data_IF_947867517500
#
_entry.id   IF_947867517500
#
_cell.length_a   1.000
_cell.length_b   1.000
_cell.length_c   1.000
_cell.angle_alpha   90.00
_cell.angle_beta   90.00
_cell.angle_gamma   90.00
#
_symmetry.space_group_name_H-M   'P 1'
#
loop_
_entity.id
_entity.type
_entity.pdbx_description
1 polymer ?
#
# COMPACT_ATOMS: atom_id res chain seq x y z
N UNK A 1 -10.15 0.66 2.37
CA UNK A 1 -8.81 1.29 2.31
C UNK A 1 -8.26 0.49 0.76
N UNK A 2 -7.29 1.19 0.33
CA UNK A 2 -6.58 0.85 -1.14
C UNK A 2 -5.16 -0.33 -0.72
N UNK A 3 -4.49 0.34 0.65
CA UNK A 3 -3.28 -0.48 1.00
C UNK A 3 -3.65 -0.93 2.01
N UNK A 4 -4.31 -2.17 1.90
CA UNK A 4 -4.46 -3.42 2.86
C UNK A 4 -3.85 -4.73 2.18
N UNK A 5 -3.01 -5.22 3.06
CA UNK A 5 -2.43 -6.71 2.72
C UNK A 5 -3.61 -7.87 2.57
N UNK A 6 -4.04 -8.33 1.86
CA UNK A 6 -4.69 -9.23 1.46
C UNK A 6 -4.36 -10.39 1.94
N UNK A 7 -4.75 -11.12 2.99
CA UNK A 7 -4.77 -12.33 3.80
C UNK A 7 -5.89 -12.65 3.72
N UNK A 8 -5.84 -14.38 4.12
CA UNK A 8 -6.88 -15.63 4.46
C UNK A 8 -7.63 -14.87 5.55
N UNK A 9 -7.24 -14.35 6.57
CA UNK A 9 -7.66 -14.11 8.17
C UNK A 9 -8.30 -12.60 7.83
N UNK A 10 -8.23 -12.16 7.18
CA UNK A 10 -8.89 -10.45 6.81
C UNK A 10 -10.19 -10.70 5.57
N UNK A 11 -9.59 -11.57 4.83
CA UNK A 11 -10.93 -11.90 3.86
C UNK A 11 -11.59 -12.70 4.44
N UNK A 12 -11.53 -14.16 4.79
CA UNK A 12 -12.64 -15.39 5.61
C UNK A 12 -12.88 -14.62 6.92
N UNK A 13 -11.94 -14.28 7.75
CA UNK A 13 -12.13 -14.36 9.27
C UNK A 13 -12.61 -12.87 9.50
N UNK A 14 -12.41 -12.20 8.95
CA UNK A 14 -12.63 -10.35 9.71
C UNK A 14 -13.74 -9.63 8.64
N UNK A 15 -14.47 -10.74 7.84
CA UNK A 15 -15.70 -10.09 6.81
C UNK A 15 -15.36 -8.77 5.98
N UNK A 16 -13.98 -9.25 5.57
CA UNK A 16 -13.75 -8.46 4.46
C UNK A 16 -14.07 -9.15 2.78
N UNK A 17 -13.60 -8.03 1.77
CA UNK A 17 -13.45 -8.62 -0.14
C UNK A 17 -12.75 -7.81 -0.26
N UNK A 18 -12.00 -8.16 -1.31
CA UNK A 18 -10.96 -7.66 -1.75
C UNK A 18 -11.22 -7.16 -3.20
N UNK A 19 -10.78 -6.39 -3.73
CA UNK A 19 -11.49 -6.13 -5.10
C UNK A 19 -10.23 -6.20 -6.14
N UNK A 20 -9.64 -6.77 -5.78
CA UNK A 20 -8.21 -6.71 -6.81
C UNK A 20 -6.85 -6.40 -5.68
N UNK A 21 -5.61 -7.02 -6.97
CA UNK A 21 -4.33 -6.39 -6.26
C UNK A 21 -3.60 -5.32 -7.12
N UNK A 22 -3.20 -3.97 -6.30
CA UNK A 22 -3.09 -2.89 -6.64
C UNK A 22 -1.55 -2.77 -7.04
N UNK A 23 -0.84 -3.37 -6.07
CA UNK A 23 1.03 -3.10 -5.98
C UNK A 23 1.09 -4.25 -4.84
N UNK A 24 2.09 -5.44 -5.51
CA UNK A 24 2.63 -6.36 -4.45
C UNK A 24 4.16 -5.49 -4.60
N UNK A 25 3.86 -5.39 -2.65
CA UNK A 25 4.88 -4.65 -2.10
C UNK A 25 5.34 -5.92 -0.81
N UNK A 26 5.98 -5.39 0.06
CA UNK A 26 6.60 -6.06 1.27
C UNK A 26 7.27 -5.68 2.00
N UNK A 27 7.41 -5.86 3.29
CA UNK A 27 7.78 -5.26 4.49
C UNK A 27 9.49 -5.31 4.25
N UNK A 28 10.06 -4.02 5.07
CA UNK A 28 11.27 -3.55 5.17
C UNK A 28 11.59 -2.84 5.89
N UNK A 29 12.97 -2.04 6.41
CA UNK A 29 13.39 -1.39 7.27
C UNK A 29 13.62 -0.20 6.46
N UNK A 30 13.57 0.94 7.46
CA UNK A 30 14.39 2.39 7.01
C UNK A 30 15.23 2.62 8.15
N UNK A 31 16.23 2.95 7.82
CA UNK A 31 17.22 3.42 9.03
C UNK A 31 18.21 4.89 9.13
N UNK A 32 18.55 5.03 9.78
CA UNK A 32 19.59 6.45 10.00
C UNK A 32 20.62 5.69 9.53
N UNK A 33 21.68 6.50 8.38
CA UNK A 33 22.86 5.93 8.02
C UNK A 33 24.02 6.33 9.10
N UNK A 34 23.48 7.19 10.30
CA UNK A 34 25.04 6.72 11.19
C UNK A 34 24.69 5.45 12.14
N UNK A 35 23.25 4.42 12.07
CA UNK A 35 23.66 3.43 12.90
C UNK A 35 24.88 2.65 12.06
N UNK A 36 25.06 3.00 10.62
CA UNK A 36 25.93 1.68 9.80
C UNK A 36 25.45 0.61 9.72
N UNK A 37 24.71 0.41 9.70
CA UNK A 37 24.31 -1.21 9.38
C UNK A 37 23.85 -1.00 7.71
N UNK A 38 24.30 -1.80 6.90
CA UNK A 38 23.88 -2.29 5.34
C UNK A 38 22.83 -3.31 5.04
N UNK A 39 22.54 -3.85 6.32
CA UNK A 39 21.84 -5.14 5.84
C UNK A 39 20.72 -5.23 7.08
N UNK A 40 19.69 -5.81 6.91
CA UNK A 40 18.48 -6.25 8.29
C UNK A 40 18.51 -7.58 9.08
N UNK A 41 20.10 -8.16 8.61
CA UNK A 41 20.91 -9.14 9.53
C UNK A 41 21.61 -8.54 10.09
N UNK A 42 22.09 -7.24 10.25
CA UNK A 42 23.05 -6.21 11.41
C UNK A 42 22.12 -6.11 12.29
N UNK A 43 20.60 -6.07 12.51
CA UNK A 43 19.80 -5.38 13.29
C UNK A 43 19.16 -6.19 14.74
N UNK A 44 20.19 -6.70 15.04
CA UNK A 44 20.70 -7.59 16.27
C UNK A 44 20.47 -6.73 17.36
N UNK A 45 19.13 -6.48 18.58
CA UNK A 45 18.88 -5.87 19.65
C UNK A 45 18.28 -4.38 19.47
N UNK A 46 18.33 -4.09 17.79
CA UNK A 46 17.82 -2.63 18.06
C UNK A 46 16.16 -2.45 18.19
N UNK A 47 15.96 -1.48 18.53
CA UNK A 47 14.46 -1.37 18.92
C UNK A 47 13.96 -1.01 17.51
N UNK A 48 12.56 -1.15 16.89
CA UNK A 48 12.15 -1.36 15.86
C UNK A 48 10.91 -0.67 16.54
N UNK A 49 10.57 0.43 15.74
CA UNK A 49 9.24 1.26 15.60
C UNK A 49 8.39 0.45 14.81
N UNK A 50 6.78 0.18 15.02
CA UNK A 50 6.09 -0.64 14.56
C UNK A 50 4.69 -0.28 14.59
N UNK A 51 3.74 -0.21 13.41
CA UNK A 51 2.66 0.01 13.60
C UNK A 51 1.78 -1.03 13.73
N UNK A 52 1.28 -1.04 15.05
CA UNK A 52 -0.02 -2.04 15.84
C UNK A 52 -0.60 -2.60 15.02
N UNK A 53 -1.08 -3.84 15.34
CA UNK A 53 -2.27 -4.54 14.13
C UNK A 53 -2.07 -4.79 12.79
N UNK A 54 -1.02 -4.67 12.30
CA UNK A 54 -0.08 -4.55 11.01
C UNK A 54 0.29 -6.17 10.61
N UNK A 55 0.11 -6.40 9.58
CA UNK A 55 0.97 -7.77 8.82
C UNK A 55 2.39 -7.62 9.44
N UNK A 56 2.76 -6.60 9.02
CA UNK A 56 4.08 -6.15 9.26
C UNK A 56 5.08 -6.60 10.96
N UNK A 57 4.26 -6.35 12.15
CA UNK A 57 4.38 -6.75 13.25
C UNK A 57 4.51 -8.47 13.22
N UNK A 58 3.88 -9.12 12.84
CA UNK A 58 3.76 -10.40 12.60
C UNK A 58 5.19 -11.24 11.46
N UNK A 59 5.51 -10.42 10.28
CA UNK A 59 6.56 -10.59 9.81
C UNK A 59 8.02 -10.24 10.08
N UNK A 60 7.92 -8.97 11.07
CA UNK A 60 9.32 -8.42 11.55
C UNK A 60 9.62 -9.72 13.07
N UNK A 61 8.62 -10.46 13.58
CA UNK A 61 8.40 -11.20 14.75
C UNK A 61 8.92 -12.76 14.13
N UNK A 62 8.50 -13.31 12.60
CA UNK A 62 9.10 -14.44 11.89
C UNK A 62 10.52 -14.09 11.63
N UNK A 63 10.65 -13.24 10.70
CA UNK A 63 12.02 -13.02 10.56
C UNK A 63 13.34 -12.85 11.50
N UNK A 64 13.16 -12.13 12.66
CA UNK A 64 13.91 -12.45 13.42
C UNK A 64 14.31 -13.20 14.33
N UNK A 65 13.10 -14.06 14.68
CA UNK A 65 13.25 -15.41 15.46
C UNK A 65 13.76 -16.37 13.98
N UNK A 66 13.47 -16.22 13.05
CA UNK A 66 14.22 -17.52 12.02
C UNK A 66 15.56 -17.16 11.40
N UNK A 67 16.20 -15.89 11.61
CA UNK A 67 17.60 -15.27 11.77
C UNK A 67 18.22 -15.38 13.38
N UNK A 68 17.41 -15.70 13.94
CA UNK A 68 18.25 -15.86 15.57
C UNK A 68 18.59 -14.12 15.77
N UNK A 69 17.48 -13.53 16.04
CA UNK A 69 18.15 -11.84 15.57
C UNK A 69 16.74 -11.32 16.93
N UNK A 70 17.62 -10.48 17.72
CA UNK A 70 16.95 -10.09 19.12
C UNK A 70 16.81 -8.27 18.29
N UNK A 71 15.14 -7.99 19.26
CA UNK A 71 14.82 -6.56 18.87
C UNK A 71 13.47 -6.77 19.51
N UNK A 72 13.91 -4.98 20.50
CA UNK A 72 12.87 -4.72 21.03
C UNK A 72 11.83 -3.72 20.30
N UNK A 73 10.20 -4.48 20.14
CA UNK A 73 9.51 -3.31 19.83
C UNK A 73 8.94 -2.29 20.22
N UNK A 74 8.77 -1.37 19.42
CA UNK A 74 7.78 -0.41 20.07
C UNK A 74 6.78 0.33 19.38
N UNK A 75 5.41 0.04 19.41
CA UNK A 75 4.38 0.00 18.65
C UNK A 75 3.85 1.55 18.89
N UNK A 76 3.16 1.86 18.05
CA UNK A 76 2.20 3.38 17.89
C UNK A 76 0.66 2.66 17.00
N UNK A 77 -0.25 3.66 17.07
CA UNK A 77 -1.33 3.50 16.01
C UNK A 77 -0.98 3.73 14.90
N UNK A 78 -0.38 5.07 15.14
CA UNK A 78 0.17 5.53 13.34
C UNK A 78 1.37 5.46 12.35
N UNK A 79 1.63 5.35 10.86
CA UNK A 79 2.18 5.24 10.37
C UNK A 79 3.26 6.94 10.81
N UNK A 80 2.73 7.78 11.38
CA UNK A 80 3.32 9.12 11.24
C UNK A 80 3.92 9.55 12.59
N UNK A 81 3.20 8.81 13.49
CA UNK A 81 4.13 8.68 15.15
C UNK A 81 5.26 7.73 15.02
N UNK A 82 5.18 6.71 14.02
CA UNK A 82 6.27 6.26 14.26
C UNK A 82 7.35 6.39 13.47
N UNK A 83 6.79 6.81 12.11
CA UNK A 83 8.04 7.84 11.92
C UNK A 83 8.95 8.81 12.45
N UNK A 84 7.86 9.60 13.04
CA UNK A 84 8.41 10.81 14.25
C UNK A 84 9.17 10.36 14.99
N UNK A 85 9.34 8.98 15.65
CA UNK A 85 9.66 8.56 16.86
C UNK A 85 10.85 7.85 15.73
N UNK A 86 10.88 7.67 14.76
CA UNK A 86 12.80 7.44 14.38
C UNK A 86 13.23 8.41 14.22
N UNK A 87 12.96 9.54 13.82
CA UNK A 87 13.87 11.11 13.60
C UNK A 87 14.00 11.64 15.08
N UNK A 88 12.89 10.88 16.17
CA UNK A 88 13.83 11.97 17.38
C UNK A 88 14.82 10.64 18.02
N UNK A 89 15.31 9.66 17.48
CA UNK A 89 16.00 8.77 17.83
C UNK A 89 15.46 7.90 19.52
N UNK A 90 13.94 8.12 19.26
CA UNK A 90 13.08 6.80 20.11
C UNK A 90 13.31 5.45 19.86
N UNK A 91 13.57 4.71 18.48
CA UNK A 91 13.83 3.85 18.13
C UNK A 91 15.10 3.79 16.63
N UNK A 92 15.53 2.91 16.47
CA UNK A 92 16.72 2.79 15.80
C UNK A 92 16.25 2.42 14.38
N UNK A 93 15.10 1.61 14.13
CA UNK A 93 14.23 1.15 12.69
C UNK A 93 13.25 1.64 12.52
N UNK A 94 12.40 1.84 11.76
CA UNK A 94 11.43 2.11 11.94
C UNK A 94 10.71 0.92 10.12
N UNK A 95 9.82 0.09 10.38
CA UNK A 95 9.73 -1.10 9.66
C UNK A 95 7.99 -1.00 9.46
N UNK A 96 7.90 -0.87 7.94
CA UNK A 96 6.85 -1.38 7.25
C UNK A 96 7.11 -1.83 5.50
N UNK A 97 5.55 -1.80 4.98
CA UNK A 97 6.15 -2.32 2.86
C UNK A 97 6.73 -1.19 2.64
N UNK A 98 7.37 -1.35 1.82
CA UNK A 98 8.71 -1.12 1.48
C UNK A 98 8.22 0.55 0.57
N UNK A 99 7.24 0.59 0.01
CA UNK A 99 6.74 2.16 -0.65
C UNK A 99 6.19 2.75 0.57
N UNK A 100 5.81 2.45 1.69
CA UNK A 100 5.38 3.02 2.70
C UNK A 100 6.42 3.99 3.50
N UNK A 101 7.56 3.07 3.40
CA UNK A 101 8.75 3.69 4.04
C UNK A 101 9.29 4.49 3.27
N UNK A 102 9.53 4.63 1.90
CA UNK A 102 9.98 5.68 1.11
C UNK A 102 8.98 6.37 0.90
N UNK A 103 7.80 6.48 0.97
CA UNK A 103 6.94 7.80 1.89
C UNK A 103 6.94 8.44 2.49
N UNK A 104 7.44 7.78 3.77
CA UNK A 104 7.85 8.88 5.12
C UNK A 104 9.34 8.95 4.89
N UNK A 105 9.92 7.94 4.59
CA UNK A 105 11.17 9.10 4.19
C UNK A 105 11.59 10.68 3.75
N UNK A 106 10.20 10.49 2.70
CA UNK A 106 10.35 12.10 2.46
C UNK A 106 9.62 13.26 3.04
N UNK A 107 8.80 12.33 3.83
CA UNK A 107 8.61 13.79 5.35
C UNK A 107 9.43 13.76 6.35
N UNK A 108 10.41 12.94 6.80
CA UNK A 108 11.69 13.48 6.99
C UNK A 108 12.37 15.00 6.97
N UNK A 109 13.03 15.58 7.92
CA UNK A 109 13.24 16.35 8.06
C UNK A 109 14.52 16.45 7.20
N UNK A 110 15.79 15.36 7.40
CA UNK A 110 16.60 15.46 6.27
C UNK A 110 16.53 13.93 5.82
N UNK A 111 15.48 13.67 4.09
CA UNK A 111 15.33 12.43 3.88
C UNK A 111 16.96 11.59 3.45
N UNK A 112 17.67 12.37 3.36
CA UNK A 112 19.45 11.90 3.09
C UNK A 112 20.18 11.11 3.99
N UNK A 113 19.40 11.73 5.08
CA UNK A 113 19.97 10.75 6.26
C UNK A 113 19.86 9.38 6.60
N UNK A 114 18.92 8.98 5.79
CA UNK A 114 18.36 7.80 6.30
C UNK A 114 18.11 7.01 4.66
N UNK A 115 18.31 5.65 4.85
CA UNK A 115 18.43 4.39 3.76
C UNK A 115 17.17 3.52 4.25
N UNK A 116 16.71 3.08 3.07
CA UNK A 116 15.64 1.68 2.94
C UNK A 116 16.53 0.54 2.90
N UNK A 117 16.71 -0.43 3.51
CA UNK A 117 17.63 -1.41 3.65
C UNK A 117 17.07 -2.12 2.38
N UNK A 118 18.08 -3.11 1.66
CA UNK A 118 17.75 -3.99 0.63
C UNK A 118 16.55 -4.66 0.70
N UNK A 119 16.76 -5.87 2.18
CA UNK A 119 16.02 -6.81 1.82
C UNK A 119 14.58 -6.32 1.74
N UNK A 120 14.13 -7.43 1.67
CA UNK A 120 12.46 -7.40 1.41
C UNK A 120 11.80 -8.73 2.78
N UNK A 121 11.33 -8.88 3.45
CA UNK A 121 10.67 -9.76 4.67
C UNK A 121 9.54 -10.75 3.98
N UNK A 122 8.88 -9.71 3.32
CA UNK A 122 7.42 -10.60 3.04
C UNK A 122 7.09 -10.05 1.50
N UNK A 123 5.82 -11.30 1.37
CA UNK A 123 5.14 -10.24 0.39
C UNK A 123 3.34 -9.83 0.93
N UNK A 124 3.64 -8.57 0.22
CA UNK A 124 2.23 -7.97 0.78
C UNK A 124 1.84 -7.60 -0.66
N UNK A 125 0.50 -8.75 -0.88
CA UNK A 125 -0.05 -8.25 -1.79
C UNK A 125 -1.51 -7.32 -1.24
N UNK A 126 -1.10 -5.89 -2.06
CA UNK A 126 -2.10 -4.93 -1.57
C UNK A 126 -3.45 -4.54 -2.06
N UNK A 127 -4.34 -4.50 -2.09
CA UNK A 127 -5.43 -3.65 -2.90
C UNK A 127 -6.89 -3.33 -1.64
N UNK A 128 -7.61 -2.84 -2.42
CA UNK A 128 -8.83 -2.34 -2.22
C UNK A 128 -9.69 -3.10 -1.07
N UNK A 129 -10.21 -3.06 0.01
CA UNK A 129 -10.74 -3.39 0.56
C UNK A 129 -12.00 -3.00 1.23
N UNK A 130 -13.25 -3.75 1.20
CA UNK A 130 -14.17 -3.35 1.35
C UNK A 130 -15.12 -4.55 2.27
N UNK A 131 -16.55 -4.01 3.14
CA UNK A 131 -16.97 -4.59 4.04
C UNK A 131 -18.13 -5.63 3.15
N UNK A 132 -17.51 -6.90 3.89
CA UNK A 132 -18.58 -8.36 3.00
C UNK A 132 -20.44 -7.99 3.13
N UNK A 133 -21.01 -8.26 2.75
CA UNK A 133 -22.11 -8.40 2.10
C UNK A 133 -23.28 -6.75 1.97
N UNK A 134 -22.00 -5.89 0.98
CA UNK A 134 -22.28 -5.06 0.23
C UNK A 134 -21.82 -5.14 -1.23
N UNK A 135 -22.30 -5.98 -1.87
CA UNK A 135 -22.18 -6.50 -3.29
C UNK A 135 -22.28 -5.07 -4.24
N UNK A 136 -23.17 -4.28 -4.22
CA UNK A 136 -23.51 -3.39 -5.16
C UNK A 136 -22.03 -1.91 -4.39
N UNK A 137 -21.53 -2.04 -3.41
CA UNK A 137 -20.42 -1.19 -3.21
C UNK A 137 -19.11 -1.96 -3.33
N UNK A 138 -18.94 -3.00 -3.34
CA UNK A 138 -17.80 -4.09 -3.62
C UNK A 138 -17.86 -4.11 -5.09
N UNK A 139 -18.89 -3.97 -5.90
CA UNK A 139 -19.00 -3.88 -7.57
C UNK A 139 -18.30 -2.48 -8.05
N UNK A 140 -18.69 -1.48 -7.19
CA UNK A 140 -18.29 -0.35 -7.36
C UNK A 140 -16.62 0.08 -7.50
N UNK A 141 -16.28 -0.61 -5.96
CA UNK A 141 -15.34 -0.38 -5.90
C UNK A 141 -14.36 -1.00 -6.40
N UNK A 142 -14.48 -2.58 -7.11
CA UNK A 142 -14.07 -3.04 -8.13
C UNK A 142 -13.64 -2.49 -9.88
N UNK A 143 -14.83 -1.85 -10.24
CA UNK A 143 -15.03 -1.51 -11.47
C UNK A 143 -14.03 -0.04 -10.99
N UNK A 144 -14.45 0.80 -10.56
CA UNK A 144 -13.28 1.91 -10.06
C UNK A 144 -11.85 1.21 -10.20
N UNK A 145 -11.45 0.64 -9.85
CA UNK A 145 -10.01 -0.51 -10.29
C UNK A 145 -9.88 -0.61 -11.62
N UNK A 146 -10.84 -1.67 -12.27
CA UNK A 146 -10.54 -2.10 -13.81
C UNK A 146 -10.45 -0.92 -14.30
N UNK A 147 -11.38 0.43 -14.25
CA UNK A 147 -11.54 1.76 -15.14
C UNK A 147 -10.17 2.26 -15.31
N UNK A 148 -9.12 2.48 -14.08
CA UNK A 148 -8.49 2.65 -13.66
C UNK A 148 -7.24 2.17 -14.56
N UNK A 149 -7.09 1.09 -14.28
CA UNK A 149 -5.93 0.16 -15.37
C UNK A 149 -6.31 0.07 -16.39
N UNK A 150 -7.59 -0.10 -16.92
CA UNK A 150 -8.21 0.18 -18.70
C UNK A 150 -7.29 1.71 -18.87
N UNK A 151 -8.05 2.69 -18.32
CA UNK A 151 -7.47 3.62 -18.83
C UNK A 151 -5.62 4.10 -18.52
N UNK A 152 -5.30 3.35 -18.01
CA UNK A 152 -3.51 3.04 -18.02
C UNK A 152 -3.35 2.91 -19.31
N UNK A 153 -3.70 1.54 -19.40
CA UNK A 153 -3.62 0.58 -20.77
C UNK A 153 -3.35 1.63 -22.12
N UNK A 154 -4.92 2.02 -22.03
CA UNK A 154 -5.43 2.99 -23.10
C UNK A 154 -4.28 4.49 -23.43
N UNK A 155 -3.81 4.78 -22.37
CA UNK A 155 -2.67 5.91 -22.51
C UNK A 155 -3.90 7.28 -22.00
N UNK A 156 -5.48 7.17 -21.35
CA UNK A 156 -5.80 7.73 -20.87
C UNK A 156 -5.03 8.64 -19.50
N UNK A 157 -5.30 10.26 -19.33
CA UNK A 157 -4.31 10.76 -18.00
C UNK A 157 -5.23 12.13 -17.80
N UNK A 158 -5.23 12.52 -16.85
CA UNK A 158 -5.60 13.59 -16.37
C UNK A 158 -5.71 15.17 -17.52
N UNK A 159 -4.38 14.76 -18.24
CA UNK A 159 -4.53 15.79 -19.28
C UNK A 159 -5.26 15.77 -20.15
N UNK A 160 -5.41 14.17 -20.84
CA UNK A 160 -6.13 14.44 -21.82
C UNK A 160 -7.50 13.41 -21.65
N UNK A 161 -8.14 12.85 -21.04
CA UNK A 161 -9.38 12.48 -20.15
C UNK A 161 -10.55 13.20 -20.89
N UNK A 162 -10.85 14.27 -21.12
CA UNK A 162 -11.67 15.50 -21.41
C UNK A 162 -11.45 15.77 -23.37
N UNK A 163 -10.69 15.89 -24.05
CA UNK A 163 -10.45 15.58 -25.11
C UNK A 163 -10.96 14.31 -25.56
N UNK A 164 -10.16 13.13 -25.26
CA UNK A 164 -10.77 11.81 -25.74
C UNK A 164 -12.40 11.67 -25.20
N UNK A 165 -12.96 11.83 -24.20
CA UNK A 165 -14.36 11.60 -23.75
C UNK A 165 -15.36 12.21 -24.65
N UNK A 166 -14.43 13.21 -25.83
CA UNK A 166 -15.33 13.83 -27.07
C UNK A 166 -14.85 13.47 -28.09
N UNK A 167 -13.92 13.07 -28.80
CA UNK A 167 -13.24 13.17 -29.70
C UNK A 167 -12.01 11.42 -30.00
N UNK A 168 -12.75 10.53 -29.12
CA UNK A 168 -11.79 8.84 -29.27
C UNK A 168 -12.54 8.41 -30.59
N UNK A 169 -12.17 7.68 -31.41
CA UNK A 169 -12.60 6.88 -31.94
C UNK A 169 -12.59 5.74 -31.87
N UNK A 170 -11.83 5.28 -30.67
CA UNK A 170 -11.74 4.09 -30.26
C UNK A 170 -13.04 3.56 -28.92
N UNK A 171 -13.44 2.65 -29.80
CA UNK A 171 -14.76 2.11 -29.36
C UNK A 171 -14.74 1.96 -27.52
N UNK A 172 -13.75 1.01 -27.15
CA UNK A 172 -13.49 1.11 -26.23
C UNK A 172 -13.11 2.45 -25.05
N UNK A 173 -12.05 3.03 -25.44
CA UNK A 173 -12.31 4.23 -24.74
C UNK A 173 -13.89 4.80 -24.53
N UNK A 174 -14.36 4.87 -25.76
CA UNK A 174 -15.23 5.73 -25.37
C UNK A 174 -16.44 5.26 -24.64
N UNK A 175 -16.59 4.10 -24.36
CA UNK A 175 -16.99 3.42 -23.50
C UNK A 175 -16.85 3.31 -22.36
N UNK A 176 -15.16 3.19 -21.94
CA UNK A 176 -14.68 3.83 -20.80
C UNK A 176 -15.19 5.33 -20.09
N UNK A 177 -15.26 6.03 -21.13
CA UNK A 177 -15.17 7.67 -20.70
C UNK A 177 -16.95 8.11 -20.60
N UNK A 178 -17.79 6.66 -20.84
CA UNK A 178 -18.90 7.42 -21.38
C UNK A 178 -19.63 7.82 -22.20
N UNK A 179 -18.56 8.38 -23.05
CA UNK A 179 -18.95 8.79 -24.44
C UNK A 179 -20.11 7.91 -25.07
N UNK A 180 -19.96 6.81 -24.94
CA UNK A 180 -20.87 5.62 -25.60
C UNK A 180 -21.42 4.20 -24.73
N UNK A 181 -22.16 3.47 -24.48
CA UNK A 181 -22.75 3.17 -23.14
C UNK A 181 -23.32 3.37 -22.09
N UNK A 182 -23.35 2.31 -21.28
CA UNK A 182 -24.21 2.62 -19.93
C UNK A 182 -23.78 1.80 -18.54
N UNK A 183 -22.23 1.77 -18.75
CA UNK A 183 -21.50 1.71 -17.49
C UNK A 183 -21.82 1.43 -16.05
N UNK A 184 -22.40 3.52 -15.99
CA UNK A 184 -22.61 3.62 -14.93
C UNK A 184 -24.17 3.79 -14.58
N UNK A 185 -24.53 2.97 -15.31
CA UNK A 185 -26.28 2.59 -15.18
C UNK A 185 -26.34 0.87 -14.29
N UNK A 186 -25.38 0.54 -14.79
CA UNK A 186 -25.01 -0.86 -14.30
C UNK A 186 -24.76 -0.71 -12.49
N UNK A 187 -23.99 0.08 -12.69
CA UNK A 187 -23.64 0.33 -10.93
C UNK A 187 -24.44 1.02 -10.39
N UNK A 188 -25.34 1.46 -10.97
CA UNK A 188 -26.28 2.45 -9.94
C UNK A 188 -25.64 3.86 -10.23
N UNK A 189 -24.44 4.44 -10.99
CA UNK A 189 -24.07 5.56 -11.03
C UNK A 189 -24.43 6.13 -12.07
N UNK A 190 -23.79 7.43 -11.97
CA UNK A 190 -24.21 8.69 -13.24
C UNK A 190 -23.11 7.86 -14.32
N UNK A 191 -23.39 8.87 -15.22
CA UNK A 191 -23.03 8.18 -16.57
C UNK A 191 -21.57 8.73 -16.82
N UNK A 192 -21.14 9.37 -16.08
CA UNK A 192 -19.76 10.45 -15.96
C UNK A 192 -18.25 9.99 -14.44
N UNK A 193 -19.45 8.71 -14.11
CA UNK A 193 -18.76 8.37 -12.53
C UNK A 193 -17.55 7.76 -12.80
#
# INVERSE_FOLDING_TARGET
SRNTTWTSSRDAGMGMVFAGVTYYDGVGFLVNNKLGVKSAKELDGATICIQAGTTTELNVSDYFRANNLKYTPITFDTSDESAKSLESGRCDVLTSDKSQLYAQRTKLANPNDYVVLPETISKEPLGPVVRKGDEDWFSIVKWTLFAMLNAEEAGITSKNVVAEAKSTKNPDVARLLGADGEYGKDLKLPKDW
#
